data_IF_820635727734
#
_entry.id   IF_820635727734
#
_cell.length_a   1.000
_cell.length_b   1.000
_cell.length_c   1.000
_cell.angle_alpha   90.00
_cell.angle_beta   90.00
_cell.angle_gamma   90.00
#
_symmetry.space_group_name_H-M   'P 1'
#
loop_
_entity.id
_entity.type
_entity.pdbx_description
1 polymer ?
#
# COMPACT_ATOMS: atom_id res chain seq x y z
N UNK A 1 -30.40 11.28 -2.94
CA UNK A 1 -31.15 9.66 -2.85
C UNK A 1 -29.75 8.58 -2.45
N UNK A 2 -30.50 7.40 -2.24
CA UNK A 2 -28.94 6.57 -1.77
C UNK A 2 -29.10 5.95 -2.56
N UNK A 3 -27.86 5.67 -3.00
CA UNK A 3 -27.85 4.86 -4.34
C UNK A 3 -26.72 3.61 -3.96
N UNK A 4 -26.70 2.26 -4.73
CA UNK A 4 -25.78 1.38 -4.13
C UNK A 4 -24.19 2.02 -4.87
N UNK A 5 -23.57 1.26 -4.29
CA UNK A 5 -22.00 1.62 -4.75
C UNK A 5 -21.03 0.61 -5.35
N UNK A 6 -21.00 0.50 -6.59
CA UNK A 6 -20.21 -0.57 -7.36
C UNK A 6 -18.21 -0.58 -7.60
N UNK A 7 -17.77 -1.31 -6.59
CA UNK A 7 -16.36 -1.17 -6.87
C UNK A 7 -15.77 -2.37 -8.22
N UNK A 8 -15.69 -1.46 -9.03
CA UNK A 8 -14.83 -2.04 -10.31
C UNK A 8 -13.34 -2.70 -10.34
N UNK A 9 -12.50 -1.63 -9.80
CA UNK A 9 -10.81 -1.97 -9.74
C UNK A 9 -10.47 -2.60 -8.91
N UNK A 10 -9.73 -3.64 -9.05
CA UNK A 10 -9.45 -4.92 -8.28
C UNK A 10 -10.23 -5.87 -8.09
N UNK A 11 -11.80 -5.60 -8.73
CA UNK A 11 -12.51 -7.22 -8.84
C UNK A 11 -13.91 -6.38 -9.05
N UNK A 12 -15.10 -7.04 -8.51
CA UNK A 12 -16.26 -6.82 -8.50
C UNK A 12 -16.75 -7.10 -6.85
N UNK A 13 -17.20 -5.62 -6.45
CA UNK A 13 -17.87 -5.82 -5.35
C UNK A 13 -19.62 -5.06 -5.35
N UNK A 14 -20.11 -5.22 -4.67
CA UNK A 14 -21.30 -4.08 -4.37
C UNK A 14 -21.77 -4.15 -3.44
N UNK A 15 -21.78 -2.79 -2.98
CA UNK A 15 -22.54 -2.24 -1.57
C UNK A 15 -23.56 -1.98 -1.67
N UNK A 16 -24.92 -2.01 -0.41
CA UNK A 16 -25.83 -1.42 -0.52
C UNK A 16 -26.26 0.26 0.01
N UNK A 17 -26.89 1.29 0.22
CA UNK A 17 -26.77 2.16 0.54
C UNK A 17 -26.43 2.34 2.04
N UNK A 18 -26.88 1.69 2.93
CA UNK A 18 -26.14 1.20 4.49
C UNK A 18 -24.67 1.02 4.21
N UNK A 19 -24.38 0.87 2.94
CA UNK A 19 -22.57 -0.10 3.37
C UNK A 19 -22.24 -1.24 3.44
N UNK A 20 -23.51 -2.36 3.85
CA UNK A 20 -23.30 -3.97 3.45
C UNK A 20 -23.49 -4.00 2.02
N UNK A 21 -22.42 -5.50 2.32
CA UNK A 21 -22.17 -5.74 0.79
C UNK A 21 -23.32 -6.82 0.39
N UNK A 22 -23.52 -6.77 -0.74
CA UNK A 22 -24.70 -7.34 -1.53
C UNK A 22 -23.81 -8.38 -2.23
N UNK A 23 -24.47 -9.47 -1.97
CA UNK A 23 -24.02 -10.57 -2.83
C UNK A 23 -24.70 -10.88 -4.49
N UNK A 24 -23.91 -10.96 -5.20
CA UNK A 24 -24.56 -10.96 -6.73
C UNK A 24 -24.27 -12.89 -6.80
N UNK A 25 -25.33 -13.53 -7.66
CA UNK A 25 -25.01 -14.95 -6.88
C UNK A 25 -24.22 -15.68 -8.05
N UNK A 26 -24.10 -15.24 -9.67
CA UNK A 26 -23.14 -15.97 -10.53
C UNK A 26 -22.57 -14.49 -11.46
N UNK A 27 -21.30 -15.43 -11.79
CA UNK A 27 -20.43 -14.34 -12.45
C UNK A 27 -20.96 -13.40 -13.80
N UNK A 28 -21.67 -13.89 -14.54
CA UNK A 28 -22.73 -13.38 -15.56
C UNK A 28 -22.99 -12.48 -14.90
N UNK A 29 -24.14 -12.84 -13.85
CA UNK A 29 -24.84 -11.76 -13.27
C UNK A 29 -23.97 -10.30 -12.81
N UNK A 30 -22.90 -10.37 -12.66
CA UNK A 30 -22.00 -9.83 -11.73
C UNK A 30 -21.18 -9.01 -13.08
N UNK A 31 -20.87 -9.73 -14.22
CA UNK A 31 -20.97 -9.03 -15.84
C UNK A 31 -21.74 -8.55 -15.95
N UNK A 32 -23.29 -9.12 -16.28
CA UNK A 32 -24.23 -7.64 -16.54
C UNK A 32 -24.60 -7.13 -15.99
N UNK A 33 -24.42 -6.79 -14.65
CA UNK A 33 -24.89 -5.75 -13.94
C UNK A 33 -23.62 -4.43 -14.02
N UNK A 34 -22.19 -5.24 -13.99
CA UNK A 34 -21.26 -4.29 -14.38
C UNK A 34 -21.18 -3.73 -15.30
N UNK A 35 -21.57 -4.51 -16.72
CA UNK A 35 -22.16 -4.13 -17.85
C UNK A 35 -23.13 -2.61 -18.25
N UNK A 36 -24.21 -3.09 -17.59
CA UNK A 36 -25.28 -1.79 -17.30
C UNK A 36 -25.25 -1.07 -16.95
N UNK A 37 -24.73 -0.76 -15.59
CA UNK A 37 -24.13 0.53 -14.89
C UNK A 37 -23.09 1.20 -15.55
N UNK A 38 -22.17 0.82 -16.38
CA UNK A 38 -21.13 1.17 -17.01
C UNK A 38 -21.87 1.64 -17.87
N UNK A 39 -23.27 1.33 -18.23
CA UNK A 39 -24.27 2.22 -19.55
C UNK A 39 -25.40 2.87 -18.74
N UNK A 40 -25.57 3.39 -17.61
CA UNK A 40 -26.84 3.60 -16.86
C UNK A 40 -27.53 4.50 -17.37
N UNK A 41 -28.92 5.11 -17.29
CA UNK A 41 -29.39 5.22 -18.40
C UNK A 41 -29.57 5.14 -20.35
N UNK A 42 -28.67 3.99 -20.61
CA UNK A 42 -28.99 3.73 -21.94
C UNK A 42 -29.52 2.52 -22.10
N UNK A 43 -30.90 2.45 -22.96
CA UNK A 43 -31.48 1.52 -23.39
C UNK A 43 -31.05 0.58 -24.08
N UNK A 44 -30.91 -0.61 -24.19
CA UNK A 44 -30.46 -2.02 -24.43
C UNK A 44 -31.61 -2.97 -25.39
N UNK A 45 -31.47 -3.60 -26.18
CA UNK A 45 -31.80 -4.83 -26.46
C UNK A 45 -31.56 -6.35 -25.64
N UNK A 46 -32.35 -6.75 -25.52
CA UNK A 46 -32.54 -8.25 -25.19
C UNK A 46 -31.74 -8.93 -25.62
N UNK A 47 -32.00 -8.94 -27.14
CA UNK A 47 -30.75 -9.67 -28.20
C UNK A 47 -30.20 -9.83 -28.49
N UNK A 48 -29.26 -8.33 -28.06
CA UNK A 48 -27.94 -7.49 -28.17
C UNK A 48 -26.86 -8.46 -26.57
N UNK A 49 -28.03 -7.99 -25.38
CA UNK A 49 -27.61 -8.44 -24.27
C UNK A 49 -27.59 -10.20 -24.06
N UNK A 50 -28.75 -10.98 -24.75
CA UNK A 50 -28.53 -12.39 -24.51
C UNK A 50 -27.62 -13.06 -25.52
N UNK A 51 -26.68 -12.58 -26.56
CA UNK A 51 -25.35 -12.70 -27.34
C UNK A 51 -24.12 -12.25 -27.21
N UNK A 52 -23.89 -11.24 -26.37
CA UNK A 52 -22.93 -10.83 -25.42
C UNK A 52 -22.78 -11.67 -24.34
N UNK A 53 -23.66 -12.04 -23.46
CA UNK A 53 -23.61 -13.47 -22.24
C UNK A 53 -24.08 -14.48 -22.67
N UNK A 54 -24.32 -14.67 -23.30
CA UNK A 54 -24.64 -16.41 -23.55
C UNK A 54 -24.66 -16.82 -25.11
N UNK A 55 -23.64 -15.73 -25.82
CA UNK A 55 -23.43 -16.23 -27.33
C UNK A 55 -22.75 -17.24 -27.60
N UNK A 56 -22.20 -18.49 -26.58
CA UNK A 56 -21.88 -19.45 -26.72
C UNK A 56 -23.54 -20.82 -26.41
N UNK A 57 -24.33 -20.41 -26.21
CA UNK A 57 -25.74 -20.64 -25.92
C UNK A 57 -26.46 -20.87 -27.28
N UNK A 58 -27.32 -21.84 -27.77
CA UNK A 58 -28.50 -21.89 -28.52
C UNK A 58 -29.39 -19.99 -27.90
N UNK A 59 -30.28 -19.88 -28.78
CA UNK A 59 -30.96 -19.03 -28.94
C UNK A 59 -31.83 -18.61 -28.17
N UNK A 60 -32.77 -19.70 -27.76
CA UNK A 60 -33.90 -20.05 -26.61
C UNK A 60 -32.95 -20.06 -25.71
N UNK A 61 -31.93 -21.02 -24.99
CA UNK A 61 -31.57 -20.99 -23.64
C UNK A 61 -30.68 -19.57 -23.20
N UNK A 62 -30.47 -19.04 -24.53
CA UNK A 62 -29.47 -17.55 -24.07
C UNK A 62 -30.31 -16.75 -23.70
N UNK A 63 -31.52 -16.64 -24.47
CA UNK A 63 -32.76 -15.34 -23.83
C UNK A 63 -33.42 -15.82 -22.44
N UNK A 64 -33.60 -17.44 -21.90
CA UNK A 64 -34.02 -17.76 -21.11
C UNK A 64 -33.08 -17.46 -19.77
N UNK A 65 -31.93 -17.68 -20.07
CA UNK A 65 -30.58 -17.61 -18.71
C UNK A 65 -30.41 -15.87 -18.95
N UNK A 66 -30.35 -15.19 -20.19
CA UNK A 66 -30.64 -14.03 -19.76
C UNK A 66 -32.03 -13.13 -18.89
N UNK A 67 -33.45 -13.84 -19.23
CA UNK A 67 -34.47 -13.72 -18.57
C UNK A 67 -34.23 -14.04 -17.02
N UNK A 68 -33.13 -14.69 -16.59
CA UNK A 68 -33.28 -15.29 -14.98
C UNK A 68 -32.35 -14.26 -14.38
N UNK A 69 -31.31 -14.01 -15.18
CA UNK A 69 -30.28 -13.27 -14.70
C UNK A 69 -30.91 -11.97 -14.11
N UNK A 70 -31.99 -11.29 -14.92
CA UNK A 70 -32.53 -10.29 -14.79
C UNK A 70 -33.38 -10.17 -14.26
N UNK A 71 -34.26 -11.19 -13.79
CA UNK A 71 -35.24 -11.42 -12.83
C UNK A 71 -34.42 -11.94 -11.43
N UNK A 72 -33.43 -11.87 -11.24
CA UNK A 72 -32.65 -12.20 -9.96
C UNK A 72 -31.62 -10.79 -9.79
N UNK A 73 -31.43 -10.09 -10.42
CA UNK A 73 -30.76 -8.35 -10.32
C UNK A 73 -32.19 -7.79 -10.32
N UNK A 74 -33.28 -7.97 -10.66
CA UNK A 74 -34.76 -7.19 -10.43
C UNK A 74 -34.61 -7.07 -8.64
N UNK A 75 -34.82 -8.58 -8.63
CA UNK A 75 -35.20 -9.16 -7.31
C UNK A 75 -34.38 -8.56 -5.88
N UNK A 76 -32.84 -8.40 -6.04
CA UNK A 76 -31.67 -8.23 -5.62
C UNK A 76 -31.97 -6.39 -5.44
N UNK A 77 -31.85 -6.01 -6.52
CA UNK A 77 -32.06 -4.17 -6.50
C UNK A 77 -32.79 -3.45 -6.49
N UNK A 78 -34.11 -4.07 -7.26
CA UNK A 78 -35.62 -3.73 -7.31
C UNK A 78 -35.76 -3.14 -8.86
N UNK A 79 -37.08 -3.13 -8.34
CA UNK A 79 -37.43 -3.08 -10.25
C UNK A 79 -37.47 -1.21 -10.78
N UNK A 80 -37.17 -0.72 -9.89
CA UNK A 80 -37.01 0.80 -10.06
C UNK A 80 -35.30 0.83 -10.41
N UNK A 81 -34.70 0.02 -10.22
CA UNK A 81 -33.36 -0.20 -10.82
C UNK A 81 -33.22 -0.57 -11.97
N UNK A 82 -32.99 -1.78 -12.02
CA UNK A 82 -33.35 -2.37 -13.30
C UNK A 82 -34.62 -2.24 -14.01
N UNK A 83 -34.49 -1.25 -14.97
CA UNK A 83 -35.78 -1.44 -15.63
C UNK A 83 -36.25 -1.84 -16.94
N UNK A 84 -37.26 -2.38 -17.06
CA UNK A 84 -37.71 -3.45 -18.61
C UNK A 84 -39.12 -2.69 -19.03
N UNK A 85 -39.08 -2.89 -20.49
CA UNK A 85 -40.21 -2.67 -21.49
C UNK A 85 -40.43 -2.98 -22.68
N UNK A 86 -41.06 -3.99 -22.78
CA UNK A 86 -41.08 -5.42 -23.82
C UNK A 86 -39.51 -6.00 -23.99
N UNK A 87 -38.78 -5.83 -25.23
CA UNK A 87 -37.40 -6.40 -25.48
C UNK A 87 -36.80 -5.65 -24.91
N UNK A 88 -36.69 -4.02 -24.33
CA UNK A 88 -35.87 -3.10 -24.10
C UNK A 88 -35.64 -3.19 -22.04
N UNK A 89 -34.15 -3.32 -22.26
CA UNK A 89 -33.80 -3.14 -20.80
C UNK A 89 -32.73 -1.77 -20.17
N UNK A 90 -32.86 -1.39 -19.31
CA UNK A 90 -31.77 -0.28 -18.76
C UNK A 90 -31.45 -0.51 -17.55
N UNK A 91 -30.19 0.07 -17.21
CA UNK A 91 -30.24 0.41 -15.44
C UNK A 91 -29.90 2.10 -15.31
N UNK A 92 -31.67 2.29 -14.27
CA UNK A 92 -31.90 3.55 -14.34
C UNK A 92 -30.54 4.40 -13.80
N UNK A 93 -30.60 5.85 -14.15
CA UNK A 93 -29.49 6.80 -13.54
C UNK A 93 -29.85 6.85 -12.45
N UNK A 94 -28.33 7.12 -11.95
CA UNK A 94 -28.21 7.58 -10.50
C UNK A 94 -28.62 7.12 -9.04
N UNK A 95 -28.70 5.55 -9.45
CA UNK A 95 -29.44 4.59 -8.58
C UNK A 95 -27.77 3.18 -7.97
N UNK A 96 -26.60 3.60 -8.79
CA UNK A 96 -25.39 2.87 -8.76
C UNK A 96 -24.12 3.95 -9.13
N UNK A 97 -23.92 4.72 -7.58
CA UNK A 97 -21.93 4.80 -8.36
C UNK A 97 -21.33 3.80 -8.62
N UNK A 98 -20.83 3.91 -9.57
CA UNK A 98 -19.22 3.03 -10.37
C UNK A 98 -17.62 3.97 -10.54
N UNK A 99 -17.37 3.70 -9.26
CA UNK A 99 -15.65 4.07 -9.63
C UNK A 99 -15.00 4.43 -10.78
N UNK A 100 -15.28 3.51 -11.83
CA UNK A 100 -15.07 3.21 -13.09
C UNK A 100 -15.36 4.96 -13.74
N UNK A 101 -16.55 4.94 -13.54
CA UNK A 101 -17.17 5.98 -13.95
C UNK A 101 -17.18 6.83 -13.22
N UNK A 102 -16.69 7.21 -12.14
CA UNK A 102 -16.40 8.68 -11.60
C UNK A 102 -14.77 8.64 -11.92
N UNK A 103 -13.95 7.81 -11.98
CA UNK A 103 -12.38 8.55 -12.42
C UNK A 103 -12.73 8.33 -13.72
N UNK A 104 -13.54 8.02 -15.16
CA UNK A 104 -13.84 8.96 -16.47
C UNK A 104 -14.22 10.17 -15.81
N UNK A 105 -14.92 10.43 -15.28
CA UNK A 105 -15.55 11.98 -15.13
C UNK A 105 -13.85 12.88 -14.59
N UNK A 106 -13.56 12.35 -13.39
CA UNK A 106 -11.93 13.04 -13.41
C UNK A 106 -10.82 13.36 -14.08
N UNK A 107 -11.32 12.61 -15.52
CA UNK A 107 -9.97 12.75 -16.80
C UNK A 107 -9.68 13.72 -17.00
N UNK A 108 -9.95 14.71 -17.14
CA UNK A 108 -9.86 16.04 -17.28
C UNK A 108 -9.84 16.84 -16.61
N UNK A 109 -10.08 16.78 -14.87
CA UNK A 109 -9.97 17.82 -13.79
C UNK A 109 -8.18 17.47 -13.21
N UNK A 110 -7.41 18.46 -13.00
CA UNK A 110 -6.13 19.28 -12.82
C UNK A 110 -6.56 19.47 -11.48
N UNK A 111 -7.28 19.59 -11.14
CA UNK A 111 -7.53 19.98 -9.40
C UNK A 111 -7.13 18.76 -8.35
N UNK A 112 -5.84 19.85 -7.28
CA UNK A 112 -5.13 18.48 -6.75
C UNK A 112 -6.38 17.47 -5.68
N UNK A 113 -7.56 17.93 -5.71
CA UNK A 113 -8.37 17.28 -4.94
C UNK A 113 -9.17 16.16 -5.93
N UNK A 114 -8.79 16.36 -7.18
CA UNK A 114 -9.41 15.08 -8.43
C UNK A 114 -8.43 14.24 -8.14
N UNK A 115 -7.21 14.75 -8.77
CA UNK A 115 -6.33 13.55 -8.75
C UNK A 115 -6.01 12.97 -7.65
N UNK A 116 -5.57 13.57 -6.33
CA UNK A 116 -5.78 12.74 -5.02
C UNK A 116 -6.81 11.53 -4.82
N UNK A 117 -8.12 12.38 -5.08
CA UNK A 117 -9.28 11.04 -5.69
C UNK A 117 -9.58 9.88 -6.63
N UNK A 118 -8.17 10.19 -7.58
CA UNK A 118 -8.15 9.45 -8.63
C UNK A 118 -7.17 8.38 -7.99
N UNK A 119 -6.02 8.32 -6.89
CA UNK A 119 -5.09 8.04 -6.40
C UNK A 119 -5.72 6.98 -5.46
N UNK A 120 -7.17 7.31 -4.91
CA UNK A 120 -7.67 6.26 -4.18
C UNK A 120 -8.84 5.49 -4.57
N UNK A 121 -9.34 6.10 -5.59
CA UNK A 121 -10.21 4.85 -6.66
C UNK A 121 -9.52 3.39 -7.14
N UNK A 122 -8.08 4.26 -7.84
CA UNK A 122 -7.52 3.19 -9.03
C UNK A 122 -6.41 2.16 -7.95
N UNK A 123 -6.98 1.12 -7.53
CA UNK A 123 -6.43 0.27 -6.74
C UNK A 123 -5.91 -1.43 -7.35
N UNK A 124 -6.64 -1.34 -8.92
CA UNK A 124 -6.48 -2.97 -9.08
C UNK A 124 -6.92 -2.12 -11.12
N UNK A 125 -6.90 -3.49 -11.88
CA UNK A 125 -7.46 -3.42 -13.06
C UNK A 125 -8.91 -3.84 -13.03
N UNK A 126 -9.89 -3.23 -13.76
CA UNK A 126 -11.37 -2.99 -14.11
C UNK A 126 -11.59 -4.33 -14.20
N UNK A 127 -12.64 -4.74 -13.28
CA UNK A 127 -13.26 -5.82 -13.07
C UNK A 127 -12.69 -7.25 -13.30
N UNK A 128 -10.91 -6.87 -12.35
CA UNK A 128 -9.80 -8.32 -12.29
C UNK A 128 -10.42 -9.53 -11.85
N UNK A 129 -10.11 -10.70 -12.92
CA UNK A 129 -10.68 -11.94 -12.23
C UNK A 129 -11.95 -11.67 -12.82
N UNK A 130 -12.70 -11.15 -13.41
CA UNK A 130 -14.37 -11.58 -13.93
C UNK A 130 -14.08 -11.88 -15.39
N UNK A 131 -13.66 -12.19 -15.97
CA UNK A 131 -14.04 -13.44 -17.06
C UNK A 131 -15.17 -14.46 -17.17
N UNK A 132 -15.80 -14.13 -17.89
CA UNK A 132 -16.94 -15.35 -18.38
C UNK A 132 -17.14 -16.35 -19.50
N UNK A 133 -16.06 -15.97 -20.14
CA UNK A 133 -15.57 -17.08 -21.17
C UNK A 133 -17.09 -16.47 -22.42
N UNK A 134 -16.86 -15.33 -22.96
CA UNK A 134 -17.90 -15.06 -23.94
C UNK A 134 -17.44 -14.09 -24.44
N UNK A 135 -16.51 -14.08 -25.48
CA UNK A 135 -16.08 -13.03 -26.26
C UNK A 135 -16.07 -11.72 -26.43
N UNK A 136 -17.67 -11.49 -26.72
CA UNK A 136 -18.42 -10.09 -26.56
C UNK A 136 -17.80 -9.63 -25.56
N UNK A 137 -18.09 -9.67 -24.23
CA UNK A 137 -17.93 -9.12 -22.84
C UNK A 137 -16.44 -9.06 -22.42
N UNK A 138 -16.25 -10.18 -22.71
CA UNK A 138 -14.55 -9.99 -22.04
C UNK A 138 -13.39 -9.24 -23.68
N UNK A 139 -13.54 -8.76 -24.54
CA UNK A 139 -13.31 -8.01 -25.11
C UNK A 139 -13.68 -6.48 -24.99
N UNK A 140 -14.93 -6.65 -24.84
CA UNK A 140 -15.52 -4.95 -24.05
C UNK A 140 -14.74 -4.70 -22.97
N UNK A 141 -14.76 -5.80 -21.40
CA UNK A 141 -14.17 -5.29 -20.34
C UNK A 141 -12.52 -5.24 -20.42
N UNK A 142 -11.94 -5.76 -21.38
CA UNK A 142 -10.40 -5.34 -21.72
C UNK A 142 -9.92 -3.77 -22.65
N UNK A 143 -11.03 -3.74 -23.11
CA UNK A 143 -11.05 -2.61 -23.66
C UNK A 143 -11.38 -1.71 -22.96
N UNK A 144 -12.41 -1.39 -22.00
CA UNK A 144 -12.46 -0.75 -20.79
C UNK A 144 -11.28 -0.48 -19.78
N UNK A 145 -10.96 -1.75 -18.98
CA UNK A 145 -9.74 -1.84 -18.50
C UNK A 145 -8.43 -1.02 -19.41
N UNK A 146 -8.10 -1.17 -20.26
CA UNK A 146 -6.94 -0.37 -21.18
C UNK A 146 -7.13 1.24 -21.51
N UNK A 147 -8.64 1.43 -20.89
CA UNK A 147 -9.25 2.85 -21.58
C UNK A 147 -9.01 3.57 -19.98
N UNK A 148 -9.60 2.74 -19.10
CA UNK A 148 -9.35 3.16 -17.76
C UNK A 148 -8.04 3.58 -16.96
N UNK A 149 -7.36 2.54 -17.53
CA UNK A 149 -5.77 2.18 -17.09
C UNK A 149 -5.16 3.49 -17.14
N UNK A 150 -5.21 4.20 -18.67
CA UNK A 150 -4.62 5.14 -19.49
C UNK A 150 -5.32 6.44 -18.80
N UNK A 151 -6.24 6.62 -18.48
CA UNK A 151 -6.62 7.61 -17.77
C UNK A 151 -5.84 7.90 -16.52
N UNK A 152 -6.38 6.45 -15.73
CA UNK A 152 -5.58 6.56 -14.27
C UNK A 152 -3.82 7.05 -14.12
N UNK A 153 -3.42 6.49 -15.31
CA UNK A 153 -1.94 6.95 -15.68
C UNK A 153 -1.64 8.39 -16.07
N UNK A 154 -2.27 9.10 -17.05
CA UNK A 154 -2.38 10.11 -16.49
C UNK A 154 -2.54 11.35 -15.73
N UNK A 155 -3.73 11.11 -15.13
CA UNK A 155 -4.07 11.73 -13.91
C UNK A 155 -2.74 11.37 -12.74
N UNK A 156 -2.31 10.29 -12.60
CA UNK A 156 -1.23 10.07 -11.42
C UNK A 156 0.36 11.10 -11.88
N UNK A 157 0.37 10.40 -13.31
CA UNK A 157 1.16 11.18 -13.88
C UNK A 157 1.51 13.39 -13.81
N UNK A 158 0.77 13.79 -13.78
CA UNK A 158 0.33 15.10 -13.51
C UNK A 158 0.17 15.13 -12.20
N UNK A 159 -0.01 14.43 -11.47
CA UNK A 159 -0.34 14.16 -9.81
C UNK A 159 1.11 14.69 -9.82
N UNK A 160 1.80 13.22 -9.77
CA UNK A 160 3.84 13.54 -9.58
C UNK A 160 4.03 14.29 -10.53
N UNK A 161 3.90 15.24 -11.44
CA UNK A 161 4.45 16.52 -12.02
C UNK A 161 4.05 17.30 -11.69
N UNK A 162 2.59 17.83 -11.00
CA UNK A 162 2.95 18.75 -10.00
C UNK A 162 3.47 18.68 -8.41
N UNK A 163 3.80 17.99 -8.15
CA UNK A 163 3.97 17.70 -6.92
C UNK A 163 5.48 18.08 -6.65
N UNK A 164 6.14 18.05 -7.61
CA UNK A 164 7.84 18.56 -8.13
C UNK A 164 7.97 19.75 -8.29
N UNK A 165 6.53 20.78 -8.51
CA UNK A 165 6.78 21.94 -8.23
C UNK A 165 6.52 22.61 -6.60
N UNK A 166 6.53 21.77 -5.84
CA UNK A 166 5.95 22.16 -4.08
C UNK A 166 4.40 21.96 -3.68
N UNK A 167 4.06 21.76 -4.72
CA UNK A 167 2.65 21.81 -4.04
C UNK A 167 1.81 20.25 -3.04
N UNK A 168 2.72 19.52 -3.18
CA UNK A 168 2.53 17.91 -2.19
C UNK A 168 3.17 17.91 -1.27
N UNK A 169 3.54 17.53 -0.52
CA UNK A 169 4.27 16.90 0.51
C UNK A 169 4.93 15.28 0.12
N UNK A 170 6.35 15.16 0.44
CA UNK A 170 6.69 14.10 0.28
C UNK A 170 5.91 12.98 0.14
N UNK A 171 4.88 12.87 1.09
CA UNK A 171 4.46 11.57 1.46
C UNK A 171 2.89 11.35 0.63
N UNK A 172 2.60 12.01 -0.35
CA UNK A 172 1.37 12.32 -0.96
C UNK A 172 2.04 11.81 -2.13
N UNK A 173 3.23 12.71 -2.67
CA UNK A 173 3.67 11.92 -3.60
C UNK A 173 4.58 10.79 -3.77
N UNK A 174 4.82 10.34 -2.67
CA UNK A 174 5.20 8.71 -2.80
C UNK A 174 3.90 8.09 -2.73
N UNK A 175 2.91 8.22 -2.15
CA UNK A 175 1.19 7.89 -2.32
C UNK A 175 1.03 7.85 -3.98
N UNK A 176 0.96 8.73 -4.73
CA UNK A 176 0.65 8.72 -6.00
C UNK A 176 1.94 8.13 -6.83
N UNK A 177 3.27 8.32 -6.36
CA UNK A 177 4.30 7.24 -7.00
C UNK A 177 3.98 5.85 -7.28
N UNK A 178 3.79 5.06 -6.20
CA UNK A 178 2.83 4.07 -5.46
C UNK A 178 1.83 3.81 -6.46
N UNK A 179 0.93 4.56 -6.31
CA UNK A 179 -0.18 4.14 -7.28
C UNK A 179 0.02 4.28 -8.84
N UNK A 180 0.70 5.06 -9.43
CA UNK A 180 0.98 4.58 -10.77
C UNK A 180 2.28 3.53 -10.93
N UNK A 181 2.88 2.70 -9.85
CA UNK A 181 3.47 1.57 -10.19
C UNK A 181 2.38 -0.04 -10.09
N UNK A 182 1.12 0.94 -9.70
CA UNK A 182 0.00 -0.46 -10.04
C UNK A 182 -0.86 0.06 -11.33
N UNK A 183 -0.55 0.81 -11.62
CA UNK A 183 -1.16 1.05 -13.14
C UNK A 183 0.29 0.36 -14.26
N UNK A 184 1.32 1.06 -14.19
CA UNK A 184 2.48 0.58 -14.95
C UNK A 184 3.51 -0.13 -13.71
N UNK A 185 3.93 -1.06 -13.99
CA UNK A 185 5.06 -1.27 -13.05
C UNK A 185 6.21 -0.95 -13.15
N UNK A 186 6.37 -0.51 -14.83
CA UNK A 186 7.73 -0.30 -15.12
C UNK A 186 8.10 0.96 -15.36
N UNK A 187 6.94 1.64 -14.93
CA UNK A 187 6.87 3.51 -15.25
C UNK A 187 8.04 4.48 -13.88
N UNK A 188 9.28 4.51 -15.50
CA UNK A 188 10.39 5.11 -15.06
C UNK A 188 10.36 6.24 -14.34
N UNK A 189 9.64 7.52 -14.44
CA UNK A 189 9.36 8.42 -13.80
C UNK A 189 8.85 8.68 -12.28
N UNK A 190 7.52 7.45 -12.24
CA UNK A 190 7.66 6.65 -10.89
C UNK A 190 8.07 6.49 -10.18
N UNK A 191 9.27 5.77 -10.76
CA UNK A 191 11.17 4.98 -9.99
C UNK A 191 11.94 6.19 -9.84
N UNK A 192 11.87 7.12 -10.58
CA UNK A 192 12.90 8.14 -10.43
C UNK A 192 12.34 8.86 -9.03
N UNK A 193 10.64 9.26 -9.27
CA UNK A 193 10.28 10.30 -8.06
C UNK A 193 10.60 9.50 -6.93
N UNK A 194 10.61 8.19 -6.47
CA UNK A 194 10.41 7.23 -5.21
C UNK A 194 12.06 7.48 -4.92
N UNK A 195 13.00 7.24 -5.99
CA UNK A 195 14.21 7.69 -5.25
C UNK A 195 14.34 8.61 -5.34
N UNK A 196 14.20 9.83 -5.93
CA UNK A 196 14.50 11.46 -5.23
C UNK A 196 13.64 11.52 -4.08
N UNK A 197 12.60 10.89 -3.44
CA UNK A 197 12.05 11.24 -2.31
C UNK A 197 12.48 10.68 -1.05
N UNK A 198 13.44 9.24 -1.30
CA UNK A 198 13.78 8.50 -1.11
C UNK A 198 15.30 9.54 -0.39
N UNK A 199 15.63 9.77 -1.23
CA UNK A 199 17.25 10.31 -0.98
C UNK A 199 16.96 12.11 -0.33
N UNK A 200 15.86 12.70 -0.42
CA UNK A 200 15.71 13.89 -0.34
C UNK A 200 15.76 13.59 1.57
N UNK A 201 14.97 12.36 1.68
CA UNK A 201 14.45 11.84 3.41
C UNK A 201 15.88 11.81 3.92
N UNK A 202 16.96 11.73 3.11
CA UNK A 202 18.19 11.07 4.10
C UNK A 202 18.44 9.46 3.99
N UNK A 203 17.19 8.71 3.35
CA UNK A 203 17.27 7.22 3.18
C UNK A 203 17.83 6.92 2.12
N UNK A 204 18.78 7.02 1.98
CA UNK A 204 19.84 6.73 0.50
C UNK A 204 19.81 5.41 -0.37
N UNK A 205 20.27 4.38 0.88
CA UNK A 205 20.21 3.22 0.53
C UNK A 205 18.99 2.24 0.21
N UNK A 206 17.52 2.76 0.69
CA UNK A 206 16.43 2.55 -0.06
C UNK A 206 15.73 3.51 -1.05
N UNK A 207 17.04 4.25 -1.79
CA UNK A 207 17.16 4.88 -3.24
C UNK A 207 17.98 3.67 -3.98
N UNK A 208 18.65 2.92 -3.72
CA UNK A 208 19.87 2.45 -4.20
C UNK A 208 19.29 0.71 -4.33
N UNK A 209 18.36 0.78 -3.25
CA UNK A 209 18.06 -0.83 -3.25
C UNK A 209 16.65 -0.90 -3.97
N UNK A 210 16.05 0.45 -4.61
CA UNK A 210 14.95 0.50 -5.15
C UNK A 210 15.22 0.22 -6.78
N UNK A 211 16.23 1.08 -7.39
CA UNK A 211 17.05 1.29 -8.38
C UNK A 211 17.63 -0.31 -8.77
N UNK A 212 18.19 -1.22 -7.71
CA UNK A 212 18.96 -2.35 -7.90
C UNK A 212 17.66 -3.73 -8.03
N UNK A 213 16.34 -3.60 -7.58
CA UNK A 213 15.33 -4.04 -7.67
C UNK A 213 14.55 -3.75 -9.39
N UNK A 214 14.59 -2.32 -10.06
CA UNK A 214 14.02 -2.39 -10.92
C UNK A 214 14.80 -3.07 -11.71
N UNK A 215 16.14 -2.70 -11.66
CA UNK A 215 17.14 -3.14 -12.85
C UNK A 215 17.16 -5.00 -13.15
N UNK A 216 17.21 -5.28 -12.13
CA UNK A 216 16.79 -7.26 -11.85
C UNK A 216 15.39 -7.57 -12.54
N UNK A 217 14.44 -7.05 -12.03
CA UNK A 217 12.62 -6.80 -12.47
C UNK A 217 12.82 -6.53 -13.94
N UNK A 218 13.16 -5.27 -14.72
CA UNK A 218 13.50 -4.90 -16.06
C UNK A 218 13.86 -6.14 -17.20
N UNK A 219 15.56 -6.75 -16.94
CA UNK A 219 15.86 -7.47 -16.91
C UNK A 219 15.19 -9.02 -17.35
N UNK A 220 15.13 -9.55 -16.02
CA UNK A 220 13.95 -10.61 -15.86
C UNK A 220 12.66 -10.63 -16.56
N UNK A 221 12.17 -9.57 -16.84
CA UNK A 221 10.65 -9.50 -17.19
C UNK A 221 10.66 -9.43 -18.57
N UNK A 222 10.99 -7.98 -18.88
CA UNK A 222 11.50 -7.77 -20.11
C UNK A 222 12.39 -7.13 -20.97
N UNK A 223 13.58 -8.02 -20.63
CA UNK A 223 14.64 -8.17 -21.10
C UNK A 223 15.30 -6.88 -21.77
N UNK A 224 15.01 -5.74 -20.96
CA UNK A 224 15.59 -4.17 -20.63
C UNK A 224 16.60 -4.13 -19.85
N UNK A 225 17.50 -2.76 -20.02
CA UNK A 225 18.00 -1.89 -20.00
C UNK A 225 17.56 -1.41 -18.92
N UNK A 226 17.85 -0.49 -17.78
CA UNK A 226 17.32 1.12 -17.37
C UNK A 226 17.47 2.03 -18.51
N UNK A 227 17.07 3.28 -18.74
CA UNK A 227 16.80 4.16 -19.22
C UNK A 227 17.68 5.08 -18.90
N UNK A 228 19.21 5.64 -19.96
CA UNK A 228 19.97 6.80 -19.38
C UNK A 228 19.74 7.98 -18.20
N UNK A 229 17.97 8.23 -18.72
CA UNK A 229 17.04 9.28 -17.34
C UNK A 229 17.64 8.53 -15.99
N UNK A 230 17.03 7.17 -16.28
CA UNK A 230 16.98 6.59 -14.39
C UNK A 230 18.05 6.09 -14.01
N UNK A 231 19.17 5.81 -14.99
CA UNK A 231 20.78 5.89 -14.47
C UNK A 231 21.04 6.98 -14.35
N UNK A 232 21.14 8.28 -14.53
CA UNK A 232 21.67 9.15 -14.13
C UNK A 232 20.95 9.78 -12.77
N UNK A 233 19.93 9.86 -12.93
CA UNK A 233 18.89 10.01 -11.50
C UNK A 233 19.41 9.21 -10.33
N UNK A 234 19.72 7.56 -10.57
CA UNK A 234 20.71 7.15 -9.46
C UNK A 234 22.23 7.55 -9.40
N UNK A 235 22.93 8.30 -10.73
CA UNK A 235 24.26 8.42 -10.63
C UNK A 235 24.28 9.29 -9.33
N UNK A 236 23.55 10.16 -9.67
CA UNK A 236 23.36 11.76 -9.45
C UNK A 236 22.84 11.50 -7.37
N UNK A 237 22.17 10.67 -7.12
CA UNK A 237 22.14 10.07 -5.69
C UNK A 237 23.47 9.68 -4.97
N UNK A 238 23.95 8.97 -6.22
CA UNK A 238 24.96 8.01 -5.93
C UNK A 238 26.20 9.27 -5.48
N UNK A 239 26.55 10.26 -6.38
CA UNK A 239 27.33 11.56 -6.50
C UNK A 239 27.22 12.47 -5.69
N UNK A 240 25.71 12.51 -5.15
CA UNK A 240 25.50 13.38 -4.43
C UNK A 240 26.31 13.47 -3.18
N UNK A 241 27.27 13.79 -3.07
CA UNK A 241 28.20 13.95 -1.83
C UNK A 241 28.02 15.19 -1.00
N UNK A 242 27.34 15.80 -1.52
CA UNK A 242 26.88 17.46 -0.62
C UNK A 242 26.22 16.05 0.83
N UNK A 243 27.15 16.45 2.07
CA UNK A 243 26.62 15.86 3.28
C UNK A 243 25.07 16.76 2.83
N UNK A 244 23.66 15.68 2.93
CA UNK A 244 22.79 15.84 3.58
C UNK A 244 23.01 17.02 4.53
N UNK A 245 22.44 18.42 5.02
CA UNK A 245 22.79 18.94 5.62
C UNK A 245 22.25 18.43 6.97
N UNK A 246 23.30 17.58 7.48
CA UNK A 246 22.52 17.00 8.83
C UNK A 246 21.53 17.98 9.41
N UNK A 247 20.79 17.77 9.24
CA UNK A 247 19.69 18.21 10.49
C UNK A 247 20.74 17.06 11.26
N UNK A 248 21.40 17.51 12.12
CA UNK A 248 21.88 16.59 13.52
C UNK A 248 20.39 16.00 14.02
N UNK A 249 20.23 14.89 13.11
CA UNK A 249 19.99 13.54 14.11
C UNK A 249 20.44 12.90 14.87
N UNK A 250 20.50 13.63 15.98
CA UNK A 250 21.26 13.68 17.44
C UNK A 250 19.96 12.51 17.84
N UNK A 251 20.42 11.29 18.70
CA UNK A 251 19.73 10.22 19.35
C UNK A 251 18.71 10.94 20.05
N UNK A 252 18.85 12.32 20.36
CA UNK A 252 17.85 12.51 20.78
C UNK A 252 16.50 13.17 20.17
N UNK A 253 16.45 13.33 19.21
CA UNK A 253 15.22 13.86 18.15
C UNK A 253 14.43 12.43 18.18
N UNK A 254 14.71 11.61 18.26
CA UNK A 254 14.17 10.06 18.56
C UNK A 254 13.92 9.85 19.96
N UNK A 255 14.44 10.68 20.46
CA UNK A 255 13.95 10.21 21.91
C UNK A 255 12.19 10.48 22.24
N UNK A 256 12.01 11.36 21.30
CA UNK A 256 9.90 11.53 21.87
C UNK A 256 9.44 10.58 21.33
N UNK A 257 10.13 9.73 19.99
CA UNK A 257 9.33 8.55 19.17
C UNK A 257 9.45 7.50 20.23
N UNK A 258 10.62 7.15 20.80
CA UNK A 258 10.90 6.27 21.92
C UNK A 258 10.35 6.24 22.84
N UNK A 259 9.95 7.64 23.44
CA UNK A 259 9.02 7.65 24.53
C UNK A 259 7.51 7.16 24.32
N UNK A 260 6.83 7.39 23.54
CA UNK A 260 5.39 6.89 22.92
C UNK A 260 5.60 5.65 22.70
N UNK A 261 6.32 4.47 22.76
CA UNK A 261 6.67 3.16 22.54
C UNK A 261 5.99 2.42 24.27
N UNK A 262 5.04 2.23 24.05
CA UNK A 262 4.24 1.15 25.36
C UNK A 262 5.34 0.43 25.90
N UNK A 263 6.24 -0.51 25.41
CA UNK A 263 7.08 -1.24 25.81
C UNK A 263 8.33 -0.39 26.70
N UNK A 264 9.36 -1.54 27.03
CA UNK A 264 10.42 -0.96 27.91
C UNK A 264 11.32 -1.42 26.55
N UNK A 265 12.23 -0.24 26.30
CA UNK A 265 13.34 0.45 25.24
C UNK A 265 14.14 0.87 25.79
N UNK A 266 15.31 -0.06 25.04
CA UNK A 266 16.74 0.68 25.50
C UNK A 266 17.33 0.77 24.32
N UNK A 267 18.18 1.79 24.27
CA UNK A 267 19.14 2.38 23.25
C UNK A 267 20.71 2.31 24.08
N UNK A 268 21.82 2.10 23.19
CA UNK A 268 22.82 1.63 23.23
C UNK A 268 23.85 2.47 22.17
N UNK A 269 25.10 3.22 22.70
CA UNK A 269 25.65 3.50 21.85
C UNK A 269 26.97 2.11 21.35
N UNK A 270 28.00 2.19 20.87
CA UNK A 270 28.74 1.05 19.83
C UNK A 270 29.46 0.85 21.02
N UNK A 271 30.14 1.37 22.42
CA UNK A 271 30.47 0.72 23.34
C UNK A 271 29.86 0.20 24.25
N UNK A 272 28.62 0.34 24.23
CA UNK A 272 27.35 -0.52 24.78
C UNK A 272 26.94 0.08 25.55
N UNK A 273 26.88 1.47 26.15
CA UNK A 273 26.58 2.92 27.18
C UNK A 273 25.28 2.90 26.93
N UNK A 274 24.20 2.86 27.56
CA UNK A 274 22.44 3.01 27.44
C UNK A 274 22.73 4.76 26.98
N UNK A 275 22.24 5.43 25.95
CA UNK A 275 21.96 6.33 25.36
C UNK A 275 20.69 6.76 25.44
N UNK A 276 19.31 5.91 25.15
CA UNK A 276 18.27 5.64 25.44
C UNK A 276 17.58 5.10 26.38
N UNK A 277 16.15 5.46 27.04
CA UNK A 277 15.75 4.79 28.16
C UNK A 277 14.24 6.00 28.59
N UNK A 278 13.34 4.73 27.18
CA UNK A 278 11.93 5.08 27.92
C UNK A 278 11.32 5.34 29.35
N UNK A 279 9.78 5.96 29.56
CA UNK A 279 9.51 5.82 30.59
C UNK A 279 8.79 4.23 30.63
N UNK A 280 8.62 3.37 29.75
CA UNK A 280 8.35 2.44 29.56
C UNK A 280 9.49 1.73 30.76
N UNK A 281 10.63 1.71 30.50
CA UNK A 281 11.72 1.10 31.28
C UNK A 281 11.67 1.54 31.98
N UNK A 282 11.95 2.46 32.59
CA UNK A 282 11.17 2.96 33.97
C UNK A 282 10.46 2.19 35.05
N UNK A 283 9.33 2.31 34.40
CA UNK A 283 8.15 1.59 35.11
C UNK A 283 8.73 0.15 35.37
N UNK A 284 8.91 -1.05 34.21
CA UNK A 284 9.54 -1.72 34.24
C UNK A 284 10.67 -2.37 35.05
N UNK A 285 11.93 -1.56 35.08
CA UNK A 285 12.96 -1.60 35.62
C UNK A 285 13.15 -1.15 36.79
N UNK A 286 12.42 0.12 37.09
CA UNK A 286 12.65 0.83 38.45
C UNK A 286 13.30 1.78 38.14
N UNK A 287 14.77 1.74 37.75
CA UNK A 287 15.97 3.11 37.42
C UNK A 287 15.08 4.07 36.56
N UNK A 288 15.56 5.04 37.00
CA UNK A 288 15.43 6.37 36.51
C UNK A 288 15.88 6.57 35.08
N UNK A 289 16.08 7.66 33.74
CA UNK A 289 16.63 7.99 33.20
C UNK A 289 17.72 8.15 33.21
N UNK A 290 17.72 9.02 34.24
CA UNK A 290 19.34 9.68 34.67
C UNK A 290 20.02 8.68 35.37
N UNK A 291 19.45 7.76 35.76
CA UNK A 291 20.46 6.34 36.47
C UNK A 291 20.83 5.85 35.68
N UNK A 292 20.25 5.65 34.48
CA UNK A 292 20.68 4.82 33.57
C UNK A 292 21.70 5.33 32.45
N UNK A 293 21.49 6.70 31.90
CA UNK A 293 22.06 6.77 30.83
C UNK A 293 23.84 6.97 31.47
N UNK A 294 24.18 6.41 30.36
CA UNK A 294 26.04 6.12 30.44
C UNK A 294 26.42 5.02 30.79
N UNK A 295 25.61 4.27 31.36
CA UNK A 295 25.76 2.88 31.88
C UNK A 295 25.79 2.05 31.13
N UNK A 296 26.39 0.92 30.97
CA UNK A 296 26.35 -0.74 30.68
C UNK A 296 25.15 -1.17 30.75
N UNK A 297 24.13 -2.06 30.08
CA UNK A 297 22.90 -2.33 29.59
C UNK A 297 23.02 -3.88 30.70
N UNK A 298 24.42 -4.17 30.67
CA UNK A 298 24.72 -5.45 31.46
C UNK A 298 24.16 -5.72 33.05
N UNK A 299 24.38 -4.09 33.35
CA UNK A 299 24.08 -4.23 35.32
C UNK A 299 22.26 -4.69 35.30
N UNK A 300 21.84 -5.04 34.12
CA UNK A 300 20.02 -5.80 34.40
C UNK A 300 20.11 -7.01 33.89
N UNK A 301 21.41 -7.64 33.76
CA UNK A 301 21.17 -9.04 33.98
C UNK A 301 21.38 -9.63 35.06
N UNK A 302 20.77 -10.91 35.41
CA UNK A 302 21.11 -11.40 36.86
C UNK A 302 22.73 -11.73 36.57
N UNK A 303 22.91 -11.56 38.30
CA UNK A 303 24.39 -12.34 38.77
C UNK A 303 24.63 -13.35 38.33
N UNK A 304 23.88 -14.34 38.27
CA UNK A 304 23.76 -15.60 37.70
C UNK A 304 23.32 -16.00 36.61
N UNK A 305 23.34 -14.91 35.55
CA UNK A 305 23.11 -14.81 34.19
C UNK A 305 24.06 -14.89 32.93
N UNK A 306 24.43 -15.31 32.22
CA UNK A 306 25.49 -15.15 31.48
C UNK A 306 26.08 -13.46 31.37
N UNK A 307 26.67 -12.94 32.19
CA UNK A 307 27.02 -11.27 32.04
C UNK A 307 28.05 -11.29 30.75
N UNK A 308 28.40 -12.37 30.26
CA UNK A 308 29.46 -12.56 28.49
C UNK A 308 28.17 -12.22 28.29
N UNK A 309 27.12 -13.30 28.01
CA UNK A 309 25.94 -12.69 27.02
C UNK A 309 25.80 -11.24 26.73
N UNK A 310 25.49 -10.05 27.46
CA UNK A 310 25.32 -8.96 27.22
C UNK A 310 26.16 -8.25 26.34
N UNK A 311 27.49 -8.55 26.71
CA UNK A 311 28.81 -7.72 26.08
C UNK A 311 28.53 -8.69 23.91
N UNK A 312 28.25 -9.97 24.26
CA UNK A 312 27.67 -10.36 22.99
C UNK A 312 26.91 -10.85 22.04
N UNK A 313 25.50 -9.82 22.52
CA UNK A 313 24.38 -9.60 21.87
C UNK A 313 24.36 -8.81 20.83
N UNK A 314 25.72 -7.38 21.07
CA UNK A 314 25.37 -6.53 19.69
C UNK A 314 26.22 -7.20 18.54
N UNK A 315 27.56 -7.96 19.03
CA UNK A 315 27.94 -8.80 18.35
C UNK A 315 27.11 -9.48 17.23
N UNK A 316 26.41 -10.25 17.93
CA UNK A 316 25.48 -11.24 17.15
C UNK A 316 24.30 -10.57 16.33
N UNK A 317 23.97 -9.65 17.30
CA UNK A 317 22.88 -8.79 16.59
C UNK A 317 23.12 -8.27 14.93
N UNK A 318 24.43 -7.68 15.23
CA UNK A 318 25.04 -7.56 13.86
C UNK A 318 25.29 -7.82 12.71
N UNK A 319 25.71 -9.40 13.55
CA UNK A 319 25.98 -10.20 12.32
C UNK A 319 24.92 -11.37 11.39
N UNK A 320 23.27 -11.31 12.37
CA UNK A 320 22.52 -11.81 11.95
C UNK A 320 21.34 -10.18 11.67
N UNK A 321 21.80 -9.27 11.22
CA UNK A 321 20.69 -8.52 11.62
C UNK A 321 19.54 -8.56 12.98
N UNK A 322 19.44 -8.97 13.53
CA UNK A 322 18.65 -8.79 14.68
C UNK A 322 19.05 -10.27 16.03
N UNK A 323 19.13 -10.27 16.94
CA UNK A 323 19.26 -11.62 18.28
C UNK A 323 18.10 -11.25 19.08
N UNK A 324 17.08 -12.25 19.59
CA UNK A 324 16.21 -12.44 20.27
C UNK A 324 16.36 -13.78 21.28
N UNK A 325 16.04 -13.44 22.58
CA UNK A 325 15.70 -14.84 23.33
C UNK A 325 15.27 -14.42 24.73
N UNK A 326 14.82 -15.46 25.19
CA UNK A 326 14.46 -15.35 26.56
C UNK A 326 14.93 -14.67 27.53
N UNK A 327 15.05 -13.80 28.28
CA UNK A 327 16.03 -13.42 29.09
C UNK A 327 15.72 -12.92 30.30
N UNK A 328 15.95 -13.19 31.68
CA UNK A 328 16.05 -12.88 33.08
C UNK A 328 16.52 -11.37 33.41
N UNK A 329 15.76 -10.56 33.90
CA UNK A 329 16.56 -9.20 34.01
C UNK A 329 16.24 -8.91 35.53
N UNK A 330 16.86 -7.72 35.99
CA UNK A 330 17.04 -7.80 37.65
C UNK A 330 16.31 -6.28 37.39
N UNK A 331 15.24 -5.96 38.67
CA UNK A 331 14.62 -4.88 38.87
C UNK A 331 15.32 -3.72 39.58
N UNK A 332 15.46 -2.87 40.18
CA UNK A 332 16.09 -1.81 41.05
C UNK A 332 15.86 -2.97 42.52
N UNK A 333 14.47 -2.93 42.81
CA UNK A 333 13.73 -3.63 43.47
C UNK A 333 14.72 -4.84 44.37
N UNK A 334 15.39 -5.51 43.08
CA UNK A 334 16.04 -6.92 43.46
C UNK A 334 14.96 -7.74 43.19
N UNK A 335 14.02 -7.83 42.27
CA UNK A 335 13.21 -8.59 41.53
C UNK A 335 13.41 -8.77 40.21
N UNK A 336 13.56 -10.12 40.11
CA UNK A 336 13.94 -10.71 38.56
C UNK A 336 12.81 -10.65 37.76
N UNK A 337 12.47 -10.19 36.39
CA UNK A 337 11.72 -9.98 35.39
C UNK A 337 12.18 -10.97 34.23
N UNK A 338 11.46 -12.13 33.48
CA UNK A 338 11.56 -12.95 32.86
C UNK A 338 10.98 -12.14 31.46
N UNK A 339 11.52 -12.02 30.45
CA UNK A 339 11.21 -11.14 28.96
C UNK A 339 11.66 -11.83 28.00
N UNK A 340 11.30 -12.00 26.87
CA UNK A 340 11.44 -11.71 25.51
C UNK A 340 12.00 -10.74 25.06
N UNK A 341 13.43 -10.66 24.61
CA UNK A 341 14.48 -9.58 23.90
C UNK A 341 14.32 -9.69 22.79
N UNK A 342 14.15 -8.81 21.85
CA UNK A 342 14.90 -8.23 20.52
C UNK A 342 15.58 -7.34 20.82
N UNK A 343 17.07 -7.61 20.38
CA UNK A 343 18.22 -6.25 19.84
C UNK A 343 18.39 -6.30 18.52
N UNK A 344 18.28 -5.25 17.94
CA UNK A 344 18.71 -5.18 16.58
C UNK A 344 19.76 -3.71 16.38
N UNK A 345 20.24 -3.98 15.25
CA UNK A 345 21.20 -2.60 15.33
C UNK A 345 20.92 -1.18 14.78
N UNK A 346 21.17 -0.38 15.15
CA UNK A 346 20.72 1.22 15.18
C UNK A 346 21.78 1.39 13.83
N UNK A 347 21.57 2.03 12.36
CA UNK A 347 22.38 2.70 11.49
C UNK A 347 22.16 4.06 11.30
N UNK A 348 22.85 4.59 10.86
CA UNK A 348 22.90 6.22 10.81
C UNK A 348 22.68 5.76 9.42
N UNK A 349 21.71 7.59 8.55
CA UNK A 349 21.09 7.46 7.52
C UNK A 349 22.42 6.72 6.15
N UNK A 350 23.85 7.17 6.58
CA UNK A 350 25.02 6.93 6.07
C UNK A 350 25.24 4.89 5.36
N UNK A 351 24.30 4.52 6.21
CA UNK A 351 24.71 2.95 6.83
C UNK A 351 25.21 2.53 7.59
N UNK A 352 26.23 3.71 8.61
CA UNK A 352 27.18 3.06 9.46
C UNK A 352 26.60 2.85 10.94
N UNK A 353 26.73 1.61 11.22
CA UNK A 353 26.20 0.96 12.63
C UNK A 353 26.45 2.24 13.93
N UNK A 354 25.73 2.38 14.86
CA UNK A 354 26.18 3.70 15.44
C UNK A 354 25.57 3.06 16.82
N UNK A 355 24.82 2.07 16.92
CA UNK A 355 24.58 1.72 18.51
C UNK A 355 23.47 0.21 18.19
N UNK A 356 22.72 -0.12 18.78
CA UNK A 356 21.68 -0.88 19.25
C UNK A 356 20.20 -0.76 20.09
N UNK A 357 18.96 -1.14 19.55
CA UNK A 357 17.85 -0.92 20.02
C UNK A 357 17.68 -2.45 20.74
N UNK A 358 17.31 -2.09 21.53
CA UNK A 358 16.55 -3.26 22.67
C UNK A 358 15.60 -3.25 22.84
N UNK A 359 14.26 -4.01 22.54
CA UNK A 359 12.81 -4.14 23.20
C UNK A 359 12.38 -5.35 23.80
N UNK A 360 11.76 -5.44 24.95
CA UNK A 360 11.40 -6.47 25.65
C UNK A 360 9.86 -6.22 25.31
N UNK A 361 9.77 -7.75 24.74
CA UNK A 361 7.80 -8.09 24.80
C UNK A 361 7.61 -8.65 26.34
N UNK A 362 6.10 -8.05 26.27
CA UNK A 362 5.56 -8.90 26.94
C UNK A 362 5.13 -10.31 27.20
N UNK A 363 5.88 -11.04 27.79
CA UNK A 363 4.89 -12.78 27.67
C UNK A 363 3.78 -12.77 28.17
#
# INVERSE_FOLDING_TARGET
>A
MKSYRMTTFGGFALHAPSGEPVAVSTRKQMALLAYLAMHAGRVMHRATLSTWFWGNDDEERARHSLSQALYGLKRLLGSTVICGRGQMVWLADGHIRVDALELARLANDRSAEALSTVEQLYHGDFLAGLEIGEDSFDHWRLGEQERLRRIAHRSLDTLISSGSMGLLDHDALLRASRSLLRVDPFDEQAHCRIMEIYARQGVRNMAIAHFQKLTADLDRELDLQPSERLVDAYRAICENTEPVRSMPYRLEDYAFVVEQIPQAVVVTDMENRIVGWNSASERVFGFSKQEMIGRSPTMLYAPNGDSRLADDILGKALESGSWSADVTLMTKGGRSCRQRRIVAPLYSPEGRCIGAFGQGLAS
#
